data_IF_913014504235
#
_entry.id   IF_913014504235
#
_cell.length_a   1.000
_cell.length_b   1.000
_cell.length_c   1.000
_cell.angle_alpha   90.00
_cell.angle_beta   90.00
_cell.angle_gamma   90.00
#
_symmetry.space_group_name_H-M   'P 1'
#
loop_
_entity.id
_entity.type
_entity.pdbx_description
1 polymer ?
#
# COMPACT_ATOMS: atom_id res chain seq x y z
N UNK A 1 -2.80 1.77 -11.26
CA UNK A 1 -2.48 0.03 -10.26
C UNK A 1 -4.09 -0.51 -10.58
N UNK A 2 -4.90 0.28 -9.49
CA UNK A 2 -6.00 -0.37 -9.32
C UNK A 2 -7.11 -0.80 -11.00
N UNK A 3 -7.20 -0.08 -11.66
CA UNK A 3 -7.62 0.47 -13.09
C UNK A 3 -7.01 -1.56 -13.64
N UNK A 4 -5.80 -1.63 -13.42
CA UNK A 4 -5.09 -2.36 -14.04
C UNK A 4 -5.31 -4.17 -13.34
N UNK A 5 -5.09 -3.84 -12.45
CA UNK A 5 -4.77 -5.41 -11.44
C UNK A 5 -6.01 -5.83 -10.47
N UNK A 6 -6.97 -4.88 -11.09
CA UNK A 6 -7.45 -4.53 -9.55
C UNK A 6 -7.63 -4.28 -7.93
N UNK A 7 -8.46 -4.08 -6.93
CA UNK A 7 -8.20 -3.69 -6.20
C UNK A 7 -8.25 -4.48 -4.44
N UNK A 8 -8.33 -6.10 -5.29
CA UNK A 8 -7.60 -7.11 -4.24
C UNK A 8 -5.88 -7.45 -4.36
N UNK A 9 -5.77 -6.76 -5.35
CA UNK A 9 -4.06 -6.35 -5.22
C UNK A 9 -3.24 -5.71 -4.25
N UNK A 10 -4.23 -5.00 -3.81
CA UNK A 10 -3.78 -4.18 -2.67
C UNK A 10 -4.91 -4.51 -1.08
N UNK A 11 -5.86 -4.27 -1.40
CA UNK A 11 -6.48 -4.28 0.31
C UNK A 11 -7.01 -6.04 0.24
N UNK A 12 -6.59 -7.11 -0.57
CA UNK A 12 -6.79 -8.15 -0.44
C UNK A 12 -5.77 -8.65 0.48
N UNK A 13 -6.18 -10.25 0.91
CA UNK A 13 -5.19 -10.98 1.82
C UNK A 13 -3.48 -11.09 1.56
N UNK A 14 -3.64 -10.96 -0.20
CA UNK A 14 -2.17 -11.63 -0.79
C UNK A 14 -1.30 -10.28 -1.42
N UNK A 15 -2.52 -9.20 -1.19
CA UNK A 15 -2.10 -7.76 -1.32
C UNK A 15 -1.26 -6.93 -0.32
N UNK A 16 -0.65 -5.94 -1.19
CA UNK A 16 0.06 -5.31 -0.19
C UNK A 16 0.16 -4.87 1.38
N UNK A 17 -1.29 -4.66 1.47
CA UNK A 17 -2.26 -3.98 2.77
C UNK A 17 -2.43 -5.54 3.53
N UNK A 18 -2.59 -6.54 2.52
CA UNK A 18 -2.65 -7.56 3.25
C UNK A 18 -1.73 -8.18 4.00
N UNK A 19 -0.40 -8.21 3.13
CA UNK A 19 0.57 -8.27 3.94
C UNK A 19 1.18 -7.77 4.88
N UNK A 20 1.22 -6.13 5.32
CA UNK A 20 1.00 -5.10 6.17
C UNK A 20 0.33 -6.03 7.31
N UNK A 21 -0.77 -5.94 7.00
CA UNK A 21 -1.98 -6.47 7.96
C UNK A 21 -1.22 -7.66 8.62
N UNK A 22 -1.37 -8.57 7.91
CA UNK A 22 -0.66 -10.07 8.47
C UNK A 22 0.93 -10.03 9.44
N UNK A 23 1.67 -9.17 9.04
CA UNK A 23 2.73 -9.26 9.56
C UNK A 23 2.31 -8.11 11.03
N UNK A 24 1.12 -7.87 10.83
CA UNK A 24 0.79 -7.11 12.76
C UNK A 24 0.58 -5.67 12.56
N UNK A 25 0.67 -4.70 11.27
CA UNK A 25 0.59 -3.76 11.39
C UNK A 25 -1.29 -3.49 11.22
N UNK A 26 -1.48 -2.05 11.99
CA UNK A 26 -2.80 -1.59 11.42
C UNK A 26 -2.68 -0.93 9.94
N UNK A 27 -3.84 -1.17 9.25
CA UNK A 27 -3.45 -0.48 8.00
C UNK A 27 -4.91 0.01 8.15
N UNK A 28 -4.72 0.72 6.79
CA UNK A 28 -6.01 1.77 6.52
C UNK A 28 -5.41 2.11 5.12
N UNK A 29 -6.93 2.01 3.83
CA UNK A 29 -8.32 1.47 4.69
C UNK A 29 -7.85 -0.31 4.54
N UNK A 30 -9.12 -1.02 5.74
CA UNK A 30 -8.40 -2.03 5.47
C UNK A 30 -8.70 -3.01 4.89
N UNK A 31 -8.01 -3.94 4.98
CA UNK A 31 -7.58 -5.24 4.26
C UNK A 31 -9.69 -6.06 4.27
N UNK A 32 -10.23 -6.33 2.71
CA UNK A 32 -11.27 -6.94 2.59
C UNK A 32 -12.53 -5.58 2.29
N UNK A 33 -12.13 -4.50 2.34
CA UNK A 33 -12.88 -3.39 2.25
C UNK A 33 -12.89 -2.81 0.83
N UNK A 34 -13.66 -2.35 0.14
CA UNK A 34 -13.32 -1.50 -1.09
C UNK A 34 -12.51 -0.35 -0.61
N UNK A 35 -11.88 0.30 -2.24
CA UNK A 35 -11.86 1.71 -2.05
C UNK A 35 -12.64 2.67 -1.48
N UNK A 36 -12.63 3.71 -0.77
CA UNK A 36 -13.36 4.90 -0.41
C UNK A 36 -14.26 4.56 0.61
N UNK A 37 -14.43 3.09 1.14
CA UNK A 37 -15.05 3.08 2.21
C UNK A 37 -14.72 1.97 3.01
N UNK A 38 -13.69 2.48 4.77
CA UNK A 38 -14.35 4.06 4.56
C UNK A 38 -13.75 4.89 3.93
N UNK A 39 -13.90 6.32 4.01
CA UNK A 39 -12.94 7.11 2.65
C UNK A 39 -11.71 7.74 3.43
N UNK A 40 -10.65 7.59 2.44
CA UNK A 40 -9.61 8.20 3.01
C UNK A 40 -9.54 9.61 3.71
N UNK A 41 -8.66 9.95 4.87
CA UNK A 41 -8.37 11.28 5.21
C UNK A 41 -8.18 11.87 3.98
N UNK A 42 -8.89 13.32 4.05
CA UNK A 42 -8.13 14.36 2.36
C UNK A 42 -6.64 14.68 2.77
N UNK A 43 -6.03 14.40 3.96
CA UNK A 43 -4.65 15.16 4.17
C UNK A 43 -3.88 13.78 3.10
N UNK A 44 -4.71 12.66 3.24
CA UNK A 44 -3.80 11.24 3.27
C UNK A 44 -3.83 10.59 1.70
N UNK A 45 -4.86 10.90 0.84
CA UNK A 45 -5.48 10.58 -0.13
C UNK A 45 -4.48 10.24 -1.54
N UNK A 46 -2.87 10.44 -1.68
CA UNK A 46 -2.47 10.11 -2.61
C UNK A 46 -2.23 11.69 -3.38
N UNK A 47 -2.92 12.33 -3.16
CA UNK A 47 -3.36 13.67 -3.57
C UNK A 47 -2.30 14.31 -4.68
N UNK A 48 -1.45 15.24 -5.33
CA UNK A 48 -0.71 16.16 -6.34
C UNK A 48 -0.07 14.96 -6.99
N UNK A 49 0.95 14.06 -6.06
CA UNK A 49 2.04 13.01 -6.23
C UNK A 49 1.93 12.36 -7.51
N UNK A 50 1.23 11.54 -6.64
CA UNK A 50 0.47 10.38 -7.13
C UNK A 50 -0.22 10.65 -8.38
N UNK A 51 -1.14 11.54 -8.39
CA UNK A 51 -1.98 11.84 -9.68
C UNK A 51 -1.16 12.62 -10.94
N UNK A 52 -0.19 13.50 -10.25
CA UNK A 52 1.05 13.99 -11.50
C UNK A 52 1.75 12.96 -12.38
N UNK A 53 2.38 11.86 -11.49
CA UNK A 53 3.19 11.25 -11.53
C UNK A 53 3.00 9.54 -12.25
N UNK A 54 1.52 9.26 -11.91
CA UNK A 54 1.08 8.52 -12.42
C UNK A 54 1.00 8.17 -14.04
N UNK A 55 0.91 7.48 -15.29
CA UNK A 55 0.90 7.84 -16.56
C UNK A 55 0.43 6.01 -17.03
N UNK A 56 -0.85 6.20 -16.83
CA UNK A 56 -1.43 5.20 -17.61
C UNK A 56 -1.01 4.77 -19.12
N UNK A 57 -1.07 5.44 -19.79
CA UNK A 57 -0.43 5.31 -21.27
C UNK A 57 1.15 4.83 -21.59
N UNK A 58 2.01 5.09 -19.92
CA UNK A 58 3.59 4.57 -20.41
C UNK A 58 3.42 3.41 -19.12
N UNK A 59 2.27 3.45 -18.57
CA UNK A 59 2.40 1.75 -17.93
C UNK A 59 2.69 1.87 -16.19
N UNK A 60 2.65 3.24 -15.83
CA UNK A 60 3.86 3.72 -14.88
C UNK A 60 2.38 4.35 -13.97
N UNK A 61 2.32 2.64 -12.91
CA UNK A 61 1.48 2.80 -11.80
C UNK A 61 2.35 3.58 -10.44
N UNK A 62 1.43 4.83 -9.72
CA UNK A 62 2.05 5.31 -8.35
C UNK A 62 1.26 4.79 -7.34
N UNK A 63 1.74 5.34 -6.08
CA UNK A 63 0.79 4.80 -5.28
C UNK A 63 1.78 5.46 -3.68
N UNK A 64 1.03 5.74 -2.50
CA UNK A 64 1.83 6.64 -1.44
C UNK A 64 1.36 6.11 -0.17
N UNK A 65 2.40 5.72 0.40
CA UNK A 65 2.37 4.83 1.66
C UNK A 65 2.33 5.90 2.71
N UNK A 66 1.68 6.30 3.62
CA UNK A 66 1.74 7.35 5.24
C UNK A 66 1.67 6.09 6.12
N UNK A 67 2.66 6.71 7.29
CA UNK A 67 3.27 5.93 7.85
C UNK A 67 3.22 6.51 9.73
N UNK A 68 2.48 6.14 10.03
CA UNK A 68 2.53 6.50 11.72
C UNK A 68 3.44 7.41 12.07
N UNK A 69 3.91 8.19 13.24
CA UNK A 69 4.47 9.02 13.73
C UNK A 69 6.17 7.83 14.46
N UNK A 70 4.88 6.71 15.80
CA UNK A 70 6.24 5.83 16.33
C UNK A 70 6.38 5.22 15.48
N UNK A 71 5.97 4.60 14.09
CA UNK A 71 6.71 3.72 13.10
C UNK A 71 8.11 4.28 12.66
N UNK A 72 8.03 5.45 12.67
CA UNK A 72 9.15 6.83 11.70
C UNK A 72 10.04 6.61 12.70
N UNK A 73 9.61 7.31 14.33
CA UNK A 73 10.75 8.00 15.26
C UNK A 73 11.63 6.62 15.97
N UNK A 74 10.35 5.82 16.75
CA UNK A 74 11.24 4.65 17.55
C UNK A 74 11.89 3.82 16.42
N UNK A 75 13.46 3.49 17.03
CA UNK A 75 14.11 2.72 16.08
C UNK A 75 14.01 1.57 15.75
N UNK A 76 13.96 0.47 16.84
CA UNK A 76 13.25 -0.59 16.79
C UNK A 76 12.18 -1.13 15.53
N UNK A 77 10.94 -0.44 15.89
CA UNK A 77 9.59 -0.26 15.04
C UNK A 77 9.91 0.31 13.47
N UNK A 78 11.22 0.82 13.65
CA UNK A 78 11.15 1.73 12.04
C UNK A 78 12.04 0.53 11.20
N UNK A 79 13.21 -0.41 12.25
CA UNK A 79 13.61 -1.80 11.59
C UNK A 79 12.85 -2.40 10.83
N UNK A 80 12.37 -2.84 12.09
CA UNK A 80 10.44 -3.75 11.60
C UNK A 80 10.37 -3.62 10.43
N UNK A 81 9.46 -2.32 10.67
CA UNK A 81 8.66 -1.85 9.54
C UNK A 81 9.25 -1.80 8.14
N UNK A 82 10.67 -1.61 8.15
CA UNK A 82 11.63 -1.73 6.92
C UNK A 82 11.60 -2.58 5.86
N UNK A 83 12.04 -3.50 7.32
CA UNK A 83 12.33 -5.08 6.59
C UNK A 83 10.73 -5.93 6.07
N UNK A 84 9.83 -5.61 6.87
CA UNK A 84 8.05 -6.15 6.62
C UNK A 84 7.79 -5.17 5.36
N UNK A 85 8.16 -4.24 5.31
CA UNK A 85 7.96 -3.62 3.79
C UNK A 85 8.46 -4.11 2.70
N UNK A 86 9.51 -4.26 2.98
CA UNK A 86 10.70 -4.75 1.72
C UNK A 86 9.78 -6.46 1.09
N UNK A 87 9.93 -7.15 2.64
CA UNK A 87 9.14 -8.01 1.76
C UNK A 87 7.63 -8.50 1.66
N UNK A 88 6.81 -7.62 1.90
CA UNK A 88 5.50 -7.20 1.32
C UNK A 88 5.41 -6.46 -0.47
N UNK A 89 6.29 -5.58 -0.42
CA UNK A 89 6.68 -5.19 -1.63
C UNK A 89 7.19 -6.17 -2.61
N UNK A 90 8.01 -7.09 -2.06
CA UNK A 90 8.62 -7.97 -3.61
C UNK A 90 7.74 -9.67 -3.00
N UNK A 91 6.73 -9.39 -2.43
CA UNK A 91 5.48 -10.50 -2.59
C UNK A 91 4.64 -10.05 -3.11
N UNK A 92 4.23 -8.43 -3.34
CA UNK A 92 3.36 -7.78 -4.13
C UNK A 92 3.56 -8.12 -5.23
N UNK A 93 5.05 -7.88 -5.74
CA UNK A 93 5.51 -7.81 -6.94
C UNK A 93 4.89 -9.22 -7.57
N UNK A 94 5.67 -10.12 -6.99
CA UNK A 94 5.71 -11.85 -7.45
C UNK A 94 4.43 -12.14 -7.28
N UNK A 95 3.45 -11.70 -6.97
CA UNK A 95 1.99 -12.59 -6.49
C UNK A 95 1.17 -11.73 -7.61
N UNK A 96 0.82 -10.39 -7.43
CA UNK A 96 -0.04 -9.87 -8.00
C UNK A 96 0.90 -8.85 -9.43
N UNK A 97 2.00 -8.38 -9.70
CA UNK A 97 2.00 -7.91 -10.85
C UNK A 97 2.87 -8.26 -11.46
N UNK A 98 3.43 -10.20 -11.21
CA UNK A 98 4.34 -10.78 -12.72
C UNK A 98 3.39 -11.92 -13.22
N UNK A 99 2.54 -11.73 -12.46
CA UNK A 99 1.25 -12.65 -13.80
C UNK A 99 0.48 -11.70 -14.83
#
# INVERSE_FOLDING_TARGET
LVKRIGEEAFVGPEGLLGRMAAAGYGVFPPVGKPFGDPDEDPRFNGGFTVQAYSDDEKGIDSIQLEFGTKLRTDEKRREKLVKDLAEAIAGFYKDALAK
#
